data_IF_926772075789
#
_entry.id   IF_926772075789
#
_cell.length_a   1.000
_cell.length_b   1.000
_cell.length_c   1.000
_cell.angle_alpha   90.00
_cell.angle_beta   90.00
_cell.angle_gamma   90.00
#
_symmetry.space_group_name_H-M   'P 1'
#
loop_
_entity.id
_entity.type
_entity.pdbx_description
1 polymer ?
#
# COMPACT_ATOMS: atom_id res chain seq x y z
N UNK A 1 -16.88 -13.29 -18.16
CA UNK A 1 -15.66 -12.74 -17.15
C UNK A 1 -15.42 -14.35 -16.90
N UNK A 2 -14.49 -14.35 -16.19
CA UNK A 2 -14.38 -15.79 -15.70
C UNK A 2 -14.85 -15.41 -14.03
N UNK A 3 -15.20 -15.98 -12.83
CA UNK A 3 -15.42 -16.06 -11.55
C UNK A 3 -14.60 -15.36 -10.53
N UNK A 4 -13.13 -15.35 -10.99
CA UNK A 4 -11.70 -15.42 -10.76
C UNK A 4 -11.00 -14.05 -11.11
N UNK A 5 -12.23 -13.30 -12.46
CA UNK A 5 -11.66 -11.67 -12.81
C UNK A 5 -12.65 -11.14 -11.78
N UNK A 6 -13.67 -11.19 -11.64
CA UNK A 6 -15.01 -10.82 -11.23
C UNK A 6 -14.32 -10.40 -9.70
N UNK A 7 -13.82 -11.62 -8.84
CA UNK A 7 -13.62 -11.95 -7.34
C UNK A 7 -12.47 -10.55 -7.54
N UNK A 8 -10.88 -10.51 -8.48
CA UNK A 8 -10.03 -9.42 -8.16
C UNK A 8 -10.92 -8.21 -8.73
N UNK A 9 -11.38 -7.76 -9.81
CA UNK A 9 -12.24 -6.47 -9.77
C UNK A 9 -12.85 -5.99 -8.35
N UNK A 10 -13.53 -6.92 -8.01
CA UNK A 10 -14.29 -7.00 -6.41
C UNK A 10 -13.18 -6.45 -5.33
N UNK A 11 -12.04 -6.91 -5.12
CA UNK A 11 -11.00 -6.65 -4.09
C UNK A 11 -10.06 -5.27 -4.91
N UNK A 12 -10.64 -4.88 -6.26
CA UNK A 12 -9.49 -3.93 -6.72
C UNK A 12 -10.70 -2.32 -5.99
N UNK A 13 -12.02 -2.80 -5.90
CA UNK A 13 -13.15 -1.59 -5.33
C UNK A 13 -12.75 -1.41 -3.84
N UNK A 14 -12.71 -2.64 -3.01
CA UNK A 14 -12.32 -2.50 -1.83
C UNK A 14 -10.99 -1.71 -1.73
N UNK A 15 -9.64 -1.97 -2.48
CA UNK A 15 -8.74 -1.11 -2.22
C UNK A 15 -8.39 0.16 -2.37
N UNK A 16 -9.32 0.85 -3.62
CA UNK A 16 -9.57 2.00 -4.05
C UNK A 16 -10.62 2.38 -3.14
N UNK A 17 -11.32 1.89 -2.22
CA UNK A 17 -12.07 2.87 -0.95
C UNK A 17 -11.35 2.91 0.20
N UNK A 18 -10.88 2.05 0.39
CA UNK A 18 -9.47 2.27 1.76
C UNK A 18 -8.43 3.49 1.21
N UNK A 19 -7.80 3.19 0.09
CA UNK A 19 -7.42 4.74 -0.59
C UNK A 19 -7.73 6.21 -0.57
N UNK A 20 -9.31 6.04 -1.07
CA UNK A 20 -9.92 7.11 -1.04
C UNK A 20 -10.41 7.77 -0.20
N UNK A 21 -10.39 7.34 1.27
CA UNK A 21 -10.90 6.88 2.67
C UNK A 21 -9.73 7.89 2.93
N UNK A 22 -8.24 7.24 3.18
CA UNK A 22 -7.16 7.27 3.41
C UNK A 22 -6.84 9.17 3.15
N UNK A 23 -6.93 9.20 1.42
CA UNK A 23 -6.62 10.49 1.00
C UNK A 23 -7.48 11.89 1.40
N UNK A 24 -9.13 11.17 1.35
CA UNK A 24 -10.37 11.98 2.40
C UNK A 24 -9.59 12.55 3.84
N UNK A 25 -9.24 11.93 3.85
CA UNK A 25 -8.40 12.11 5.79
C UNK A 25 -6.89 12.99 5.72
N UNK A 26 -6.44 12.64 4.58
CA UNK A 26 -5.12 13.15 4.60
C UNK A 26 -5.19 14.97 4.10
N UNK A 27 -6.15 14.66 3.24
CA UNK A 27 -6.63 16.34 2.09
C UNK A 27 -7.29 17.35 3.15
N UNK A 28 -7.47 16.90 4.56
CA UNK A 28 -8.23 18.09 5.75
C UNK A 28 -6.89 18.93 6.40
N UNK A 29 -7.29 19.86 6.93
CA UNK A 29 -6.33 20.91 7.75
C UNK A 29 -6.52 20.57 9.05
N UNK A 30 -5.66 19.35 9.05
CA UNK A 30 -5.06 18.67 10.66
C UNK A 30 -3.70 18.68 10.99
N UNK A 31 -3.21 18.87 12.40
CA UNK A 31 -2.26 18.57 12.56
C UNK A 31 -1.68 17.09 12.52
N UNK A 32 -1.00 16.37 11.50
CA UNK A 32 -0.86 15.09 11.49
C UNK A 32 0.95 14.83 11.32
N UNK A 33 1.08 15.76 12.91
CA UNK A 33 2.34 15.33 13.67
C UNK A 33 2.34 14.72 15.06
N UNK A 34 0.49 14.45 15.13
CA UNK A 34 -0.33 13.71 16.42
C UNK A 34 0.47 12.45 16.58
N UNK A 35 1.10 11.86 17.12
CA UNK A 35 1.50 10.90 17.59
C UNK A 35 0.24 9.78 17.48
N UNK A 36 0.44 8.69 16.87
CA UNK A 36 -0.77 7.56 16.31
C UNK A 36 -0.04 6.08 16.90
N UNK A 37 0.68 5.75 16.53
CA UNK A 37 1.83 4.85 17.79
C UNK A 37 2.98 5.06 18.07
N UNK A 38 3.56 4.56 19.40
CA UNK A 38 4.68 5.14 20.05
C UNK A 38 5.85 5.98 19.47
N UNK A 39 5.94 5.35 18.09
CA UNK A 39 7.02 6.23 17.49
C UNK A 39 6.76 6.55 16.03
N UNK A 40 5.42 6.43 15.38
CA UNK A 40 5.12 7.28 14.52
C UNK A 40 3.53 7.87 14.42
N UNK A 41 4.10 8.97 13.60
CA UNK A 41 2.61 10.19 13.46
C UNK A 41 2.03 9.32 12.29
N UNK A 42 0.68 10.35 12.02
CA UNK A 42 -0.13 9.90 11.03
C UNK A 42 1.13 10.12 9.65
N UNK A 43 1.25 11.05 9.45
CA UNK A 43 2.17 11.10 8.18
C UNK A 43 3.79 9.58 8.04
N UNK A 44 4.14 9.58 9.18
CA UNK A 44 4.95 8.20 8.70
C UNK A 44 4.39 7.16 8.37
N UNK A 45 2.88 6.89 8.84
CA UNK A 45 1.63 5.96 8.09
C UNK A 45 1.55 5.91 7.13
N UNK A 46 1.15 7.16 6.54
CA UNK A 46 1.08 7.64 5.10
C UNK A 46 2.19 7.02 4.52
N UNK A 47 3.43 7.62 4.74
CA UNK A 47 4.74 7.32 4.34
C UNK A 47 5.17 5.58 4.11
N UNK A 48 5.10 4.59 5.24
CA UNK A 48 5.07 2.99 5.11
C UNK A 48 4.14 2.82 4.64
N UNK A 49 2.91 3.63 4.24
CA UNK A 49 1.70 2.94 3.24
C UNK A 49 2.15 3.00 1.90
N UNK A 50 2.68 4.35 1.62
CA UNK A 50 3.35 4.59 -0.02
C UNK A 50 4.46 3.85 -0.08
N UNK A 51 5.22 3.37 0.73
CA UNK A 51 6.55 3.08 0.41
C UNK A 51 6.30 1.42 0.28
N UNK A 52 5.43 0.92 0.85
CA UNK A 52 4.91 -0.62 0.52
C UNK A 52 4.23 -1.12 -0.67
N UNK A 53 3.38 0.28 -1.09
CA UNK A 53 1.96 -0.01 -1.85
C UNK A 53 3.30 0.30 -3.36
N UNK A 54 4.24 1.24 -3.24
CA UNK A 54 4.97 1.32 -4.41
C UNK A 54 6.09 0.35 -4.34
N UNK A 55 6.82 -1.19 -3.91
CA UNK A 55 7.28 -2.11 -3.51
C UNK A 55 5.96 -3.00 -4.45
N UNK A 56 5.04 -2.75 -4.44
CA UNK A 56 3.68 -3.77 -5.15
C UNK A 56 3.69 -3.65 -6.38
N UNK A 57 3.63 -2.47 -6.49
CA UNK A 57 3.24 -1.83 -7.72
C UNK A 57 4.78 -2.00 -8.87
N UNK A 58 5.70 -2.07 -7.95
CA UNK A 58 7.43 -2.39 -8.76
C UNK A 58 7.12 -4.02 -9.03
N UNK A 59 6.85 -4.58 -8.05
CA UNK A 59 7.05 -6.34 -8.39
C UNK A 59 6.03 -7.06 -9.32
N UNK A 60 5.11 -6.39 -9.03
CA UNK A 60 4.01 -6.56 -10.45
C UNK A 60 3.96 -5.97 -11.76
N UNK A 61 4.53 -4.65 -12.10
CA UNK A 61 4.77 -3.87 -13.25
C UNK A 61 6.11 -5.43 -13.69
N UNK A 62 6.97 -5.26 -13.12
CA UNK A 62 8.32 -6.44 -13.11
C UNK A 62 7.61 -7.93 -13.70
N UNK A 63 6.42 -8.35 -13.16
CA UNK A 63 6.01 -9.38 -13.25
C UNK A 63 5.64 -9.23 -14.70
N UNK A 64 4.76 -8.35 -15.28
CA UNK A 64 4.02 -8.28 -16.02
C UNK A 64 4.78 -8.13 -17.72
N UNK A 65 5.75 -7.17 -17.33
CA UNK A 65 7.17 -6.55 -18.53
C UNK A 65 7.76 -8.23 -18.35
N UNK A 66 7.77 -9.48 -17.81
CA UNK A 66 8.76 -10.42 -17.93
C UNK A 66 10.12 -9.86 -17.14
N UNK A 67 10.45 -9.19 -16.61
CA UNK A 67 11.32 -9.08 -15.75
C UNK A 67 11.40 -9.52 -14.29
N UNK A 68 12.68 -9.53 -13.81
CA UNK A 68 12.91 -10.48 -12.51
C UNK A 68 12.79 -9.54 -11.48
N UNK A 69 11.38 -9.31 -10.85
CA UNK A 69 11.30 -8.71 -9.69
C UNK A 69 12.38 -8.51 -8.68
N UNK A 70 12.73 -7.33 -7.92
CA UNK A 70 13.39 -7.13 -6.84
C UNK A 70 12.91 -6.74 -4.97
N UNK A 71 12.20 -8.11 -4.73
CA UNK A 71 11.60 -7.78 -3.38
C UNK A 71 12.05 -7.24 -2.45
N UNK A 72 12.16 -6.90 -1.55
CA UNK A 72 12.85 -5.68 -0.14
C UNK A 72 13.52 -7.14 0.63
N UNK A 73 14.63 -6.49 0.92
CA UNK A 73 15.16 -7.48 1.63
C UNK A 73 15.22 -7.26 3.44
N UNK A 74 16.01 -7.48 4.48
CA UNK A 74 15.74 -7.49 5.67
C UNK A 74 14.89 -8.22 6.48
N UNK A 75 14.85 -7.99 7.62
CA UNK A 75 13.53 -7.79 8.79
C UNK A 75 12.80 -7.59 8.37
N UNK A 76 11.53 -7.41 8.69
CA UNK A 76 10.29 -6.73 8.38
C UNK A 76 10.82 -5.15 9.08
N UNK A 77 11.13 -5.30 10.57
CA UNK A 77 11.12 -4.47 11.61
C UNK A 77 12.24 -3.14 10.66
N UNK A 78 13.38 -3.73 10.16
CA UNK A 78 14.30 -3.06 9.28
C UNK A 78 13.49 -2.20 7.97
N UNK A 79 13.00 -2.84 7.53
CA UNK A 79 11.93 -2.03 6.11
C UNK A 79 11.11 -1.66 6.50
N UNK A 80 10.30 -1.62 7.80
CA UNK A 80 9.53 -0.92 7.85
C UNK A 80 9.96 0.21 8.88
N UNK A 81 11.43 0.77 8.91
CA UNK A 81 11.96 1.44 9.41
C UNK A 81 12.64 2.50 8.67
N UNK A 82 13.06 1.71 7.14
CA UNK A 82 13.60 2.49 6.04
C UNK A 82 12.34 3.09 5.57
N UNK A 83 11.12 2.60 5.52
CA UNK A 83 10.13 3.12 5.21
C UNK A 83 9.66 4.20 5.23
N UNK A 84 9.75 4.61 6.94
CA UNK A 84 9.31 6.05 7.48
C UNK A 84 10.79 7.00 7.25
N UNK A 85 12.25 6.11 7.50
CA UNK A 85 13.10 7.11 7.04
C UNK A 85 13.08 7.77 5.31
N UNK A 86 12.52 7.00 4.98
CA UNK A 86 12.69 7.26 3.28
C UNK A 86 11.77 8.43 2.71
N UNK A 87 10.37 8.43 3.84
CA UNK A 87 9.13 8.90 3.13
C UNK A 87 9.24 10.32 4.08
N UNK A 88 10.38 10.50 5.47
CA UNK A 88 10.45 11.48 6.07
C UNK A 88 9.77 13.30 5.74
N UNK A 89 11.09 13.24 4.73
CA UNK A 89 10.96 14.65 4.04
C UNK A 89 9.81 14.97 3.28
N UNK A 90 9.19 13.85 2.76
CA UNK A 90 8.31 14.02 1.53
C UNK A 90 7.20 15.15 2.25
N UNK A 91 6.12 15.89 1.30
CA UNK A 91 4.94 16.37 1.57
C UNK A 91 4.04 15.53 1.73
N UNK A 92 3.02 15.46 2.91
CA UNK A 92 1.53 14.94 2.39
C UNK A 92 1.07 14.78 0.82
N UNK A 93 1.23 15.67 -0.06
CA UNK A 93 0.81 15.87 -1.54
C UNK A 93 1.44 14.97 -2.17
N UNK A 94 2.64 14.95 -1.62
CA UNK A 94 3.56 13.89 -2.84
C UNK A 94 3.38 12.55 -2.58
N UNK A 95 3.31 12.04 -1.09
CA UNK A 95 3.04 10.85 -0.86
C UNK A 95 1.94 10.44 -1.65
N UNK A 96 0.39 10.98 -1.23
CA UNK A 96 -0.41 10.75 -1.91
C UNK A 96 0.03 11.23 -3.65
N UNK A 97 0.29 11.91 -4.42
CA UNK A 97 0.57 11.60 -5.77
C UNK A 97 1.31 9.84 -5.53
N UNK A 98 2.22 9.98 -5.00
CA UNK A 98 3.54 8.50 -5.24
C UNK A 98 2.52 7.25 -5.20
N UNK A 99 1.47 7.32 -4.14
CA UNK A 99 0.45 6.39 -3.98
C UNK A 99 -0.69 6.19 -4.82
N UNK A 100 -0.93 7.19 -5.40
CA UNK A 100 -1.92 7.46 -6.77
C UNK A 100 -1.40 6.51 -7.41
N UNK A 101 -0.13 7.13 -8.40
CA UNK A 101 0.95 6.47 -9.22
C UNK A 101 0.69 4.77 -9.09
N UNK A 102 1.12 4.53 -7.91
CA UNK A 102 1.55 2.96 -7.29
C UNK A 102 0.21 1.81 -7.74
N UNK A 103 -0.64 2.73 -7.14
CA UNK A 103 -2.33 1.86 -7.09
C UNK A 103 -2.57 1.79 -9.13
N UNK A 104 -2.79 3.04 -9.58
CA UNK A 104 -2.82 3.00 -10.87
C UNK A 104 -1.50 2.26 -11.66
N UNK A 105 -0.68 1.64 -11.32
CA UNK A 105 0.50 0.62 -11.74
C UNK A 105 0.07 -0.41 -11.36
N UNK A 106 -0.51 -1.10 -10.17
CA UNK A 106 -1.35 -2.22 -9.74
C UNK A 106 -2.20 -2.45 -10.37
N UNK A 107 -3.03 -1.25 -10.79
CA UNK A 107 -4.81 -2.19 -11.51
C UNK A 107 -4.14 -2.41 -13.11
N UNK A 108 -3.40 -1.35 -13.33
CA UNK A 108 -2.58 -2.28 -14.56
C UNK A 108 -2.14 -3.31 -15.31
N UNK A 109 -1.02 -3.83 -14.23
CA UNK A 109 -0.44 -5.44 -14.08
C UNK A 109 -1.45 -6.15 -13.57
N UNK A 110 -2.75 -5.87 -12.54
CA UNK A 110 -3.06 -7.05 -11.51
C UNK A 110 -4.10 -8.10 -12.24
N UNK A 111 -4.50 -7.49 -13.43
CA UNK A 111 -5.24 -8.02 -14.55
C UNK A 111 -5.13 -8.87 -15.41
N UNK A 112 -3.31 -9.09 -15.02
CA UNK A 112 -3.01 -10.02 -16.07
C UNK A 112 -2.74 -11.35 -15.86
N UNK A 113 -3.84 -12.56 -15.62
CA UNK A 113 -3.56 -13.57 -15.41
C UNK A 113 -2.41 -14.70 -15.53
N UNK A 114 -1.40 -14.18 -16.27
CA UNK A 114 -0.40 -15.15 -16.15
C UNK A 114 0.52 -14.82 -14.73
N UNK A 115 0.40 -13.79 -14.06
CA UNK A 115 0.69 -13.48 -13.07
C UNK A 115 0.49 -14.48 -11.71
N UNK A 116 1.02 -15.42 -11.53
CA UNK A 116 -0.11 -16.42 -10.39
C UNK A 116 0.77 -15.96 -9.11
N UNK A 117 1.67 -15.56 -9.04
CA UNK A 117 2.44 -15.25 -7.68
C UNK A 117 3.13 -14.11 -7.93
N UNK A 118 3.22 -13.35 -6.92
CA UNK A 118 3.84 -11.96 -6.34
C UNK A 118 4.88 -11.85 -5.41
N UNK A 119 6.27 -11.75 -5.53
CA UNK A 119 6.72 -11.74 -4.46
C UNK A 119 6.57 -10.24 -3.57
N UNK A 120 6.40 -10.30 -2.26
CA UNK A 120 6.52 -9.37 -1.25
C UNK A 120 7.53 -8.81 -0.46
N UNK A 121 8.29 -10.18 0.09
CA UNK A 121 9.56 -9.69 0.75
C UNK A 121 10.75 -10.51 0.66
N UNK A 122 11.82 -11.30 0.23
CA UNK A 122 12.89 -11.82 0.65
C UNK A 122 12.36 -12.56 1.47
N UNK A 123 11.95 -14.22 1.02
CA UNK A 123 12.54 -15.07 2.20
C UNK A 123 11.07 -15.06 3.11
N UNK A 124 10.02 -14.24 2.57
CA UNK A 124 8.54 -14.41 2.85
C UNK A 124 7.97 -15.30 2.11
N UNK A 125 6.55 -15.56 2.57
CA UNK A 125 5.94 -16.26 1.18
C UNK A 125 5.25 -15.06 0.07
N UNK A 126 5.33 -15.87 -1.19
CA UNK A 126 4.52 -15.12 -2.12
C UNK A 126 3.14 -15.33 -1.91
N UNK A 127 2.42 -13.78 -2.44
CA UNK A 127 0.86 -13.92 -2.61
C UNK A 127 0.47 -14.12 -3.46
N UNK A 128 -1.10 -15.00 -4.14
CA UNK A 128 -1.24 -14.83 -5.32
C UNK A 128 -1.61 -13.54 -5.76
N UNK A 129 -2.67 -12.76 -6.61
CA UNK A 129 -3.17 -11.94 -7.10
C UNK A 129 -4.39 -11.01 -6.02
N UNK A 130 -5.21 -12.32 -5.79
CA UNK A 130 -5.92 -11.35 -4.89
C UNK A 130 -5.69 -11.18 -3.38
N UNK A 131 -4.71 -12.47 -2.76
CA UNK A 131 -4.19 -12.23 -1.79
C UNK A 131 -3.27 -11.32 -1.25
N UNK A 132 -2.46 -10.67 -2.47
CA UNK A 132 -1.86 -9.21 -2.30
C UNK A 132 -2.72 -8.34 -2.23
N UNK A 133 -4.07 -7.95 -2.84
CA UNK A 133 -4.55 -6.95 -2.68
C UNK A 133 -5.35 -7.34 -1.57
N UNK A 134 -5.86 -8.12 -1.06
CA UNK A 134 -6.53 -8.23 0.03
C UNK A 134 -5.56 -8.11 1.76
N UNK A 135 -4.16 -8.40 1.60
CA UNK A 135 -3.82 -7.89 2.38
C UNK A 135 -3.37 -6.72 2.60
N UNK A 136 -3.17 -5.79 1.63
CA UNK A 136 -2.94 -4.24 1.71
C UNK A 136 -3.77 -3.90 1.83
N UNK A 137 -5.25 -4.26 1.24
CA UNK A 137 -6.50 -3.76 1.63
C UNK A 137 -6.66 -3.59 3.37
N UNK A 138 -6.74 -5.05 3.99
CA UNK A 138 -6.57 -5.11 5.03
C UNK A 138 -5.57 -4.12 6.24
N UNK A 139 -4.36 -3.96 5.69
CA UNK A 139 -3.03 -3.26 6.33
C UNK A 139 -3.55 -1.94 6.12
N UNK A 140 -4.04 -1.30 4.99
CA UNK A 140 -4.69 0.53 4.62
C UNK A 140 -5.60 0.50 6.17
N UNK A 141 -6.73 -0.25 5.77
CA UNK A 141 -8.05 -0.43 6.84
C UNK A 141 -7.39 -0.42 8.40
N UNK A 142 -6.64 -1.32 8.86
CA UNK A 142 -6.32 -1.33 9.95
C UNK A 142 -5.47 0.41 10.27
N UNK A 143 -4.43 0.90 9.55
CA UNK A 143 -3.97 1.80 9.61
C UNK A 143 -4.88 3.17 9.65
N UNK A 144 -5.89 3.06 8.92
CA UNK A 144 -7.23 4.20 9.03
C UNK A 144 -8.03 4.05 10.30
N UNK A 145 -8.30 2.99 10.60
CA UNK A 145 -9.01 2.73 11.99
C UNK A 145 -8.23 3.69 12.74
N UNK A 146 -6.40 3.11 13.44
CA UNK A 146 -5.86 3.66 14.27
C UNK A 146 -6.06 5.15 14.27
N UNK A 147 -5.84 5.98 12.80
CA UNK A 147 -5.85 6.91 12.87
C UNK A 147 -6.96 7.95 13.19
N UNK A 148 -8.14 7.40 12.88
CA UNK A 148 -9.40 8.14 13.25
C UNK A 148 -9.76 8.17 14.05
N UNK A 149 -9.72 6.73 15.40
CA UNK A 149 -10.03 6.79 16.47
C UNK A 149 -8.81 8.05 17.26
N UNK A 150 -7.60 7.99 16.65
CA UNK A 150 -6.49 9.15 17.44
C UNK A 150 -6.95 10.04 17.58
N UNK A 151 -7.18 11.07 16.16
CA UNK A 151 -8.08 11.74 15.69
C UNK A 151 -9.75 12.40 15.97
N UNK A 152 -10.48 11.23 16.35
CA UNK A 152 -11.55 11.02 17.01
C UNK A 152 -12.81 11.53 15.48
N UNK A 153 -12.29 11.44 14.29
CA UNK A 153 -13.34 11.50 12.92
C UNK A 153 -13.88 9.89 13.32
N UNK A 154 -14.50 9.82 13.31
CA UNK A 154 -15.84 8.78 13.39
C UNK A 154 -17.19 9.08 12.55
#
# INVERSE_FOLDING_TARGET
MTNKEEHIKAIIGILRNELEQLFAFFEQDLDYHKMVYEFWNAKDILGHITFWHESFARNISDLGKGIKPKPLRGKLSEVNNQSVETTKNESIEHLIKRLKVAQATIEEFIVNDKINLIPYKKGARDYTRSEHLEVVSNHIHKHLKDISKKYGTT
#
